data_IF_193314309193
#
_entry.id   IF_193314309193
#
_cell.length_a   1.000
_cell.length_b   1.000
_cell.length_c   1.000
_cell.angle_alpha   90.00
_cell.angle_beta   90.00
_cell.angle_gamma   90.00
#
_symmetry.space_group_name_H-M   'P 1'
#
loop_
_entity.id
_entity.type
_entity.pdbx_description
1 polymer ?
#
# COMPACT_ATOMS: atom_id res chain seq x y z
N UNK A 1 -0.14 4.91 -14.16
CA UNK A 1 -1.55 5.70 -13.35
C UNK A 1 -1.18 7.29 -13.89
N UNK A 2 -1.89 8.18 -13.07
CA UNK A 2 -0.98 9.45 -13.27
C UNK A 2 0.01 9.58 -12.37
N UNK A 3 -0.04 9.41 -10.45
CA UNK A 3 0.44 9.14 -9.54
C UNK A 3 0.22 8.02 -8.55
N UNK A 4 1.33 7.43 -8.07
CA UNK A 4 0.81 6.58 -7.01
C UNK A 4 0.26 6.98 -6.03
N UNK A 5 -0.69 6.45 -5.46
CA UNK A 5 -1.59 6.77 -3.74
C UNK A 5 -1.08 6.02 -2.89
N UNK A 6 -0.76 6.35 -1.58
CA UNK A 6 -1.38 6.26 -0.48
C UNK A 6 -2.62 5.56 0.19
N UNK A 7 -2.76 4.05 0.39
CA UNK A 7 -3.26 3.59 1.38
C UNK A 7 -2.85 3.67 2.82
N UNK A 8 -3.87 3.21 3.85
CA UNK A 8 -3.83 3.05 4.65
C UNK A 8 -3.19 1.75 5.27
N UNK A 9 -3.44 0.81 4.61
CA UNK A 9 -2.74 -0.35 4.46
C UNK A 9 -1.09 -0.53 5.05
N UNK A 10 -0.78 -1.30 6.05
CA UNK A 10 0.32 -1.44 5.80
C UNK A 10 1.26 -2.97 4.91
N UNK A 11 2.24 -2.31 4.33
CA UNK A 11 2.71 -3.35 3.58
C UNK A 11 3.47 -5.07 4.20
N UNK A 12 2.65 -5.83 4.10
CA UNK A 12 3.49 -7.39 4.21
C UNK A 12 4.13 -7.94 2.83
N UNK A 13 5.02 -8.64 3.08
CA UNK A 13 5.76 -9.25 1.93
C UNK A 13 4.30 -10.48 1.46
N UNK A 14 4.09 -11.40 2.53
CA UNK A 14 3.67 -12.38 2.44
C UNK A 14 2.06 -12.12 2.73
N UNK A 15 1.03 -12.31 1.54
CA UNK A 15 -0.25 -12.37 1.66
C UNK A 15 -1.02 -13.88 2.75
N UNK A 16 -1.60 -13.30 3.88
CA UNK A 16 -1.81 -14.39 4.36
C UNK A 16 -3.03 -14.69 3.79
N UNK A 17 -2.90 -16.59 3.48
CA UNK A 17 -3.97 -16.81 3.27
C UNK A 17 -5.44 -16.96 4.08
N UNK A 18 -6.44 -16.02 4.11
CA UNK A 18 -7.44 -16.15 5.05
C UNK A 18 -8.37 -16.87 3.98
N UNK A 19 -9.84 -17.64 5.03
CA UNK A 19 -10.50 -17.98 4.37
C UNK A 19 -11.22 -17.19 3.71
N UNK A 20 -11.73 -17.58 2.52
CA UNK A 20 -12.47 -16.36 1.52
C UNK A 20 -13.95 -15.80 2.40
N UNK A 21 -14.42 -16.68 3.59
CA UNK A 21 -15.52 -15.91 4.44
C UNK A 21 -15.00 -14.48 5.06
N UNK A 22 -13.53 -14.12 5.07
CA UNK A 22 -13.35 -12.99 6.45
C UNK A 22 -12.72 -12.37 5.54
N UNK A 23 -13.56 -11.04 6.18
CA UNK A 23 -12.46 -9.80 5.57
C UNK A 23 -11.35 -9.97 6.05
N UNK A 24 -9.71 -9.40 4.92
CA UNK A 24 -8.59 -9.55 5.27
C UNK A 24 -8.41 -8.75 6.58
N UNK A 25 -7.48 -9.12 7.33
CA UNK A 25 -7.19 -7.90 8.57
C UNK A 25 -6.10 -7.47 7.93
N UNK A 26 -6.04 -5.99 8.31
CA UNK A 26 -4.48 -5.16 8.01
C UNK A 26 -3.77 -6.25 9.08
N UNK A 27 -2.19 -5.93 8.27
CA UNK A 27 -0.98 -6.49 8.94
C UNK A 27 -0.90 -5.22 10.36
N UNK A 28 -0.05 -5.62 11.00
CA UNK A 28 0.69 -4.51 12.18
C UNK A 28 1.38 -3.63 11.52
N UNK A 29 1.93 -2.82 11.76
CA UNK A 29 2.80 -1.61 11.90
C UNK A 29 4.50 -2.47 11.53
N UNK A 30 4.48 -3.61 12.76
CA UNK A 30 5.68 -4.14 13.45
C UNK A 30 6.19 -4.99 12.12
N UNK A 31 4.89 -5.64 11.59
CA UNK A 31 4.97 -6.52 10.33
C UNK A 31 5.76 -5.82 8.58
N UNK A 32 5.81 -4.56 9.23
CA UNK A 32 5.77 -3.92 7.85
C UNK A 32 7.25 -3.53 7.44
N UNK A 33 8.01 -3.82 8.24
CA UNK A 33 9.99 -3.07 8.49
C UNK A 33 10.55 -4.25 7.16
N UNK A 34 11.56 -3.59 6.27
CA UNK A 34 12.25 -4.26 5.49
C UNK A 34 13.25 -5.62 6.31
N UNK A 35 12.94 -6.95 5.90
CA UNK A 35 13.69 -7.62 6.44
C UNK A 35 15.49 -7.80 5.90
N UNK A 36 15.49 -7.28 5.11
CA UNK A 36 16.70 -6.81 4.06
C UNK A 36 17.45 -5.59 4.80
N UNK A 37 16.74 -4.99 5.45
CA UNK A 37 17.37 -3.18 6.44
C UNK A 37 16.68 -3.30 7.55
N UNK A 38 17.17 -4.17 8.35
CA UNK A 38 16.98 -4.39 10.08
C UNK A 38 17.23 -3.54 10.57
N UNK A 39 18.59 -2.48 10.64
CA UNK A 39 18.51 -1.18 11.11
C UNK A 39 17.80 0.05 10.91
N UNK A 40 17.04 -0.44 9.91
CA UNK A 40 15.71 0.94 9.15
C UNK A 40 14.60 0.98 9.52
N UNK A 41 14.66 1.52 11.15
CA UNK A 41 13.16 1.16 11.37
C UNK A 41 12.15 2.11 10.83
N UNK A 42 12.08 2.35 9.76
CA UNK A 42 10.57 3.05 9.14
C UNK A 42 9.88 1.88 8.32
N UNK A 43 8.65 1.96 8.97
CA UNK A 43 7.46 0.96 8.26
C UNK A 43 7.17 1.21 6.73
N UNK A 44 6.54 0.43 6.24
CA UNK A 44 5.88 0.65 4.71
C UNK A 44 4.44 0.68 4.40
N UNK A 45 3.98 1.72 3.75
CA UNK A 45 2.56 1.88 3.45
C UNK A 45 2.63 1.21 1.86
N UNK A 46 1.31 0.43 1.97
CA UNK A 46 1.20 -0.14 0.56
C UNK A 46 0.83 1.43 -0.04
N UNK A 47 1.26 1.24 -1.40
CA UNK A 47 0.70 2.31 -2.19
C UNK A 47 0.22 1.56 -3.55
N UNK A 48 -0.54 2.32 -4.27
CA UNK A 48 -1.25 1.69 -5.11
C UNK A 48 -1.37 2.39 -6.76
N UNK A 49 -1.78 1.86 -7.84
CA UNK A 49 -2.41 2.97 -9.40
C UNK A 49 -1.23 2.93 -10.13
N UNK A 50 0.16 3.34 -9.72
CA UNK A 50 1.48 3.50 -10.86
C UNK A 50 1.50 4.92 -11.05
N UNK A 51 2.50 5.24 -11.51
CA UNK A 51 2.39 6.75 -11.91
C UNK A 51 2.87 6.91 -13.31
N UNK A 52 2.65 7.90 -13.55
CA UNK A 52 2.96 8.93 -15.02
C UNK A 52 4.16 7.89 -15.66
N UNK A 53 5.11 7.43 -14.40
CA UNK A 53 6.58 7.02 -15.07
C UNK A 53 6.13 5.76 -15.79
N UNK A 54 5.59 4.17 -15.07
CA UNK A 54 5.06 3.05 -15.48
C UNK A 54 4.89 3.43 -17.14
N UNK A 55 5.91 1.89 -17.25
CA UNK A 55 5.94 1.60 -18.53
C UNK A 55 5.97 -0.31 -18.81
N UNK A 56 5.50 -0.94 -19.66
CA UNK A 56 5.11 -2.25 -20.16
C UNK A 56 6.87 -2.82 -20.08
N UNK A 57 8.05 -2.24 -20.50
CA UNK A 57 9.01 -2.41 -20.35
C UNK A 57 10.13 -2.32 -19.26
N UNK A 58 9.25 -1.94 -17.95
CA UNK A 58 9.90 -2.20 -16.96
C UNK A 58 8.93 -2.23 -15.32
N UNK A 59 7.91 -1.68 -15.35
CA UNK A 59 7.29 -1.64 -14.46
C UNK A 59 5.50 -1.41 -15.11
N UNK A 60 5.16 -2.25 -14.79
CA UNK A 60 3.48 -2.91 -15.44
C UNK A 60 2.72 -2.77 -13.87
N UNK A 61 2.84 -2.23 -13.22
CA UNK A 61 2.45 -1.62 -12.06
C UNK A 61 1.15 -0.75 -11.91
N UNK A 62 0.61 -0.25 -13.65
CA UNK A 62 -1.05 0.18 -13.64
C UNK A 62 -1.91 -0.37 -13.55
N UNK A 63 -1.24 -1.88 -13.48
CA UNK A 63 -2.63 -3.01 -13.15
C UNK A 63 -3.29 -2.61 -11.70
N UNK A 64 -4.56 -2.66 -11.73
CA UNK A 64 -5.17 -2.92 -10.53
C UNK A 64 -4.83 -3.90 -9.12
N UNK A 65 -4.47 -5.14 -9.52
CA UNK A 65 -3.67 -5.93 -8.50
C UNK A 65 -2.91 -5.65 -8.21
N UNK A 66 -1.82 -4.54 -9.00
CA UNK A 66 -0.69 -4.72 -8.54
C UNK A 66 -0.38 -3.84 -7.31
N UNK A 67 0.89 -3.64 -6.28
CA UNK A 67 0.91 -3.57 -4.75
C UNK A 67 2.52 -3.05 -4.99
N UNK A 68 3.04 -1.72 -4.36
CA UNK A 68 4.13 -1.68 -3.82
C UNK A 68 4.07 -1.20 -2.52
N UNK A 69 5.55 -0.89 -1.58
CA UNK A 69 5.85 -0.81 -0.57
C UNK A 69 6.45 0.21 -0.37
N UNK A 70 6.45 1.15 0.30
CA UNK A 70 7.01 2.32 -0.01
C UNK A 70 7.15 3.15 1.61
N UNK A 71 7.96 3.48 2.18
CA UNK A 71 8.09 4.27 3.08
C UNK A 71 7.51 5.48 4.00
N UNK A 72 7.15 5.48 5.06
CA UNK A 72 6.23 6.35 5.64
C UNK A 72 6.79 7.59 5.34
N UNK A 73 8.28 8.16 5.17
CA UNK A 73 8.60 9.18 5.35
C UNK A 73 9.41 9.65 4.17
N UNK A 74 9.02 8.73 3.03
CA UNK A 74 9.65 8.68 1.83
C UNK A 74 8.19 10.13 1.44
N UNK A 75 8.90 10.71 0.32
CA UNK A 75 8.49 11.74 -0.72
C UNK A 75 8.48 12.17 -2.19
N UNK A 76 8.31 12.11 -2.95
CA UNK A 76 8.51 12.15 -4.50
C UNK A 76 7.51 12.43 -5.50
N UNK A 77 8.18 12.94 -6.62
CA UNK A 77 7.28 13.89 -7.38
C UNK A 77 5.99 12.92 -8.09
N UNK A 78 6.11 11.88 -7.82
CA UNK A 78 4.70 10.62 -8.39
C UNK A 78 4.34 10.63 -7.63
N UNK A 79 3.95 10.78 -6.38
CA UNK A 79 3.28 9.55 -4.95
C UNK A 79 2.73 10.86 -4.67
N UNK A 80 1.32 10.51 -4.57
CA UNK A 80 -0.34 11.21 -4.07
C UNK A 80 -0.48 10.55 -2.84
N UNK A 81 -2.22 10.92 -3.34
CA UNK A 81 -3.27 9.99 -2.46
C UNK A 81 -4.46 10.40 -2.90
N UNK A 82 -5.31 10.04 -2.28
CA UNK A 82 -6.91 10.12 -2.54
C UNK A 82 -7.49 10.34 -1.11
N UNK A 83 -8.59 10.86 -0.32
CA UNK A 83 -9.53 10.97 0.21
C UNK A 83 -10.85 10.18 0.45
N UNK A 84 -11.05 9.46 1.67
CA UNK A 84 -12.28 8.62 1.60
C UNK A 84 -13.45 9.23 2.58
N UNK A 85 -14.16 9.36 2.77
CA UNK A 85 -15.44 9.13 3.75
C UNK A 85 -16.46 8.47 3.88
N UNK A 86 -16.38 7.66 5.05
CA UNK A 86 -17.55 6.79 5.17
C UNK A 86 -18.55 7.38 6.05
N UNK A 87 -20.01 7.17 5.37
CA UNK A 87 -20.71 8.09 6.24
C UNK A 87 -21.29 7.29 7.62
N UNK A 88 -21.32 7.66 8.61
CA UNK A 88 -21.86 7.30 9.64
C UNK A 88 -23.51 6.76 9.59
N UNK A 89 -23.88 5.44 8.93
CA UNK A 89 -25.02 5.24 9.50
C UNK A 89 -25.26 5.14 11.05
N UNK A 90 -26.10 6.36 11.84
CA UNK A 90 -26.64 6.44 12.97
C UNK A 90 -27.46 4.85 12.95
N UNK A 91 -27.17 3.89 13.12
CA UNK A 91 -27.78 2.74 13.60
C UNK A 91 -27.30 2.31 15.25
N UNK A 92 -28.31 2.54 15.86
CA UNK A 92 -28.25 2.43 17.41
C UNK A 92 -28.63 0.93 17.60
#
# INVERSE_FOLDING_TARGET
GNVWEWTTDWYASTHQQQKSCCMPENPREEDSYDPCQPKIRIPRKVIKGGSFLCAPNYCRRYRPAARHAEATDTSTCHLGFRCIKRERTNER
#
